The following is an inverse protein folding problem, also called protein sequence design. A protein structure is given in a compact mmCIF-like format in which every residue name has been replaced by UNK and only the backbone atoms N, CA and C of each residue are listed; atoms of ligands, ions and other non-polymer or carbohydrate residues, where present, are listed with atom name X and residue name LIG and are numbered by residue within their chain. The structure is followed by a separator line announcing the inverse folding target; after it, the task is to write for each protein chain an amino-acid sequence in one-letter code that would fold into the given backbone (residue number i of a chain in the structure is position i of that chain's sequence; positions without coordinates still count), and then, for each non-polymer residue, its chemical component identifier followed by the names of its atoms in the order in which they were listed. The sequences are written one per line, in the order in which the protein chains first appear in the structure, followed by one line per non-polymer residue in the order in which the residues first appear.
data_IF_274431271688
#
_entry.id   IF_274431271688
#
_cell.length_a   1.000
_cell.length_b   1.000
_cell.length_c   1.000
_cell.angle_alpha   90.00
_cell.angle_beta   90.00
_cell.angle_gamma   90.00
#
_symmetry.space_group_name_H-M   'P 1'
#
loop_
_entity.id
_entity.type
_entity.pdbx_description
1 polymer ?
#
# COMPACT_ATOMS: atom_id res chain seq x y z
N UNK A 1 -20.63 -21.07 37.33
CA UNK A 1 -20.71 -21.74 38.30
C UNK A 1 -19.68 -23.31 37.81
N UNK A 2 -18.98 -23.70 38.65
CA UNK A 2 -17.42 -23.95 38.78
C UNK A 2 -16.51 -23.92 37.74
N UNK A 3 -15.87 -22.75 38.65
CA UNK A 3 -14.29 -23.27 39.68
C UNK A 3 -13.54 -24.45 39.02
N UNK A 4 -12.43 -24.07 38.97
CA UNK A 4 -11.02 -24.18 39.49
C UNK A 4 -11.28 -25.89 40.12
N UNK A 5 -10.37 -26.97 39.56
CA UNK A 5 -9.87 -28.08 40.23
C UNK A 5 -9.05 -28.84 39.29
N UNK A 6 -8.29 -28.98 39.10
CA UNK A 6 -7.26 -29.91 38.48
C UNK A 6 -5.64 -28.88 38.08
N UNK A 7 -5.00 -29.21 38.16
CA UNK A 7 -4.19 -30.55 39.12
C UNK A 7 -3.25 -29.20 39.87
N UNK A 8 -2.99 -29.59 41.31
CA UNK A 8 -2.11 -29.91 42.45
C UNK A 8 -2.25 -31.14 42.87
N UNK A 9 -1.11 -31.61 42.32
CA UNK A 9 -0.83 -33.16 42.89
C UNK A 9 0.91 -33.44 42.04
N UNK A 10 1.59 -33.78 42.43
CA UNK A 10 2.12 -34.33 44.15
C UNK A 10 3.41 -33.72 44.22
N UNK A 11 3.64 -33.38 45.82
CA UNK A 11 5.33 -33.31 46.18
C UNK A 11 5.33 -33.06 47.72
N UNK A 12 4.62 -33.90 48.68
CA UNK A 12 4.84 -34.07 50.05
C UNK A 12 5.62 -35.29 50.31
N UNK A 13 7.02 -35.22 51.16
CA UNK A 13 7.59 -35.62 52.19
C UNK A 13 8.30 -34.55 53.46
N UNK A 14 7.71 -34.69 54.62
CA UNK A 14 8.78 -34.58 55.48
C UNK A 14 8.75 -33.20 56.21
N UNK A 15 7.97 -33.07 57.35
CA UNK A 15 8.19 -32.53 58.65
C UNK A 15 9.94 -32.87 59.18
N UNK A 16 10.48 -31.73 59.65
CA UNK A 16 10.36 -31.82 61.19
C UNK A 16 10.70 -30.30 61.42
N UNK A 17 10.68 -30.05 62.84
CA UNK A 17 10.14 -29.00 63.57
C UNK A 17 11.66 -27.98 63.89
N UNK A 18 11.21 -26.60 63.96
CA UNK A 18 11.37 -25.80 65.57
C UNK A 18 10.54 -24.67 65.35
N UNK A 19 9.89 -24.53 66.44
CA UNK A 19 9.55 -22.95 66.80
C UNK A 19 10.50 -22.11 67.59
N UNK A 20 10.43 -21.10 66.82
CA UNK A 20 11.24 -20.05 67.58
C UNK A 20 10.11 -18.61 66.82
N UNK A 21 10.41 -17.65 67.67
CA UNK A 21 9.35 -16.68 67.97
C UNK A 21 9.40 -15.36 66.78
N UNK A 22 8.41 -14.48 66.89
CA UNK A 22 7.61 -13.49 65.60
C UNK A 22 9.18 -12.44 65.81
N UNK A 23 9.68 -12.21 64.73
CA UNK A 23 10.07 -10.96 64.17
C UNK A 23 9.28 -10.41 63.44
N UNK A 24 8.16 -9.59 63.53
CA UNK A 24 7.18 -8.88 62.61
C UNK A 24 8.07 -7.80 61.63
N UNK A 25 9.13 -8.92 60.44
CA UNK A 25 9.73 -7.19 59.88
C UNK A 25 8.59 -7.11 58.64
N UNK A 26 7.85 -5.73 58.99
CA UNK A 26 6.99 -5.52 57.80
C UNK A 26 7.78 -5.11 56.75
N UNK A 27 7.91 -5.47 55.84
CA UNK A 27 8.74 -5.58 54.09
C UNK A 27 7.23 -4.49 53.91
N UNK A 28 7.58 -2.97 53.63
CA UNK A 28 6.90 -2.21 53.17
C UNK A 28 7.52 -2.45 52.12
N UNK A 29 6.60 -2.99 50.81
CA UNK A 29 7.26 -3.12 49.43
C UNK A 29 6.21 -1.42 49.01
N UNK A 30 7.33 -0.65 48.56
CA UNK A 30 6.98 0.67 48.43
C UNK A 30 6.55 0.39 47.03
N UNK A 31 5.37 -0.24 46.12
CA UNK A 31 5.23 0.21 45.02
C UNK A 31 5.30 1.43 44.55
N UNK A 32 6.32 1.98 43.77
CA UNK A 32 6.45 2.40 42.48
C UNK A 32 5.42 2.73 41.87
N UNK A 33 4.21 3.05 42.09
CA UNK A 33 3.09 3.67 41.13
C UNK A 33 3.58 4.73 40.26
N UNK A 34 4.75 4.16 39.05
CA UNK A 34 5.13 5.03 38.08
C UNK A 34 3.53 5.82 37.58
N UNK A 35 3.64 7.01 38.51
CA UNK A 35 1.98 7.84 37.35
C UNK A 35 2.61 7.90 36.02
N UNK A 36 1.75 6.88 35.55
CA UNK A 36 2.21 7.42 33.89
C UNK A 36 2.03 9.14 33.95
N UNK A 37 2.66 9.79 33.45
CA UNK A 37 2.73 11.17 32.93
C UNK A 37 1.74 11.45 32.03
N UNK A 38 0.66 12.10 32.31
CA UNK A 38 -0.55 12.04 31.59
C UNK A 38 -0.02 13.23 30.52
N UNK A 39 0.24 12.44 29.48
CA UNK A 39 1.06 12.53 27.95
C UNK A 39 0.10 14.34 27.58
N UNK A 40 1.12 15.01 27.54
CA UNK A 40 0.92 16.89 27.56
C UNK A 40 0.16 16.68 26.25
N UNK A 41 -1.05 17.18 26.03
CA UNK A 41 -1.53 17.45 24.88
C UNK A 41 -0.55 18.25 23.86
N UNK A 42 -0.86 17.44 22.56
CA UNK A 42 0.22 17.93 21.21
C UNK A 42 -0.10 19.16 21.20
N UNK A 43 -1.09 20.19 21.13
CA UNK A 43 -1.43 21.14 20.96
C UNK A 43 -1.76 22.15 22.27
N UNK A 44 -1.54 23.30 22.07
CA UNK A 44 -1.80 23.86 23.07
C UNK A 44 -3.43 24.70 22.57
N UNK A 45 -4.35 25.30 23.68
CA UNK A 45 -5.72 25.61 23.25
C UNK A 45 -5.70 26.66 22.22
N UNK A 46 -4.87 27.81 21.88
CA UNK A 46 -4.38 29.02 20.96
C UNK A 46 -4.23 28.19 19.83
N UNK A 47 -3.55 27.26 19.65
CA UNK A 47 -3.19 26.22 18.67
C UNK A 47 -4.62 25.80 18.01
N UNK A 48 -5.21 24.69 18.68
CA UNK A 48 -6.40 24.13 18.52
C UNK A 48 -7.80 25.31 17.93
N UNK A 49 -7.33 26.44 18.44
CA UNK A 49 -8.37 27.45 17.86
C UNK A 49 -7.72 28.11 16.60
N UNK A 50 -6.93 28.18 16.31
CA UNK A 50 -6.07 28.64 14.99
C UNK A 50 -6.59 27.63 13.62
N UNK A 51 -6.23 26.14 14.44
CA UNK A 51 -6.78 25.08 13.51
C UNK A 51 -7.98 25.53 13.01
N UNK A 52 -9.23 25.38 14.46
CA UNK A 52 -10.59 25.95 13.43
C UNK A 52 -11.01 26.57 12.81
N UNK A 53 -10.06 27.95 12.78
CA UNK A 53 -10.33 29.03 11.52
C UNK A 53 -9.94 28.58 10.36
N UNK A 54 -8.78 28.07 10.67
CA UNK A 54 -8.04 27.16 9.02
C UNK A 54 -8.77 26.30 8.30
N UNK A 55 -9.30 25.43 9.07
CA UNK A 55 -10.64 24.38 8.82
C UNK A 55 -11.88 25.19 8.56
N UNK A 56 -12.28 26.39 9.11
CA UNK A 56 -13.73 26.56 8.85
C UNK A 56 -13.00 27.96 7.47
N UNK A 57 -11.73 27.80 7.52
CA UNK A 57 -11.78 29.35 6.06
C UNK A 57 -11.30 27.98 4.30
N UNK A 58 -11.19 26.72 4.77
CA UNK A 58 -10.72 25.68 3.94
C UNK A 58 -9.25 25.98 3.32
N UNK A 59 -8.92 26.87 4.59
CA UNK A 59 -7.10 26.90 3.70
C UNK A 59 -6.32 25.36 3.80
N UNK A 60 -6.17 24.85 2.49
CA UNK A 60 -5.72 23.18 2.21
C UNK A 60 -4.39 23.71 2.30
N UNK A 61 -3.70 25.02 2.01
CA UNK A 61 -1.95 25.43 2.25
C UNK A 61 -1.66 24.70 3.45
N UNK A 62 -2.20 25.19 4.92
CA UNK A 62 -2.40 25.79 6.19
C UNK A 62 -2.25 23.70 6.80
N UNK A 63 -3.62 23.28 5.76
CA UNK A 63 -4.54 22.49 6.66
C UNK A 63 -2.82 21.16 6.09
N UNK A 64 -2.67 21.50 5.07
CA UNK A 64 -1.63 20.41 4.28
C UNK A 64 0.03 20.53 5.33
N UNK A 65 0.45 21.52 5.58
CA UNK A 65 1.73 22.45 5.79
C UNK A 65 1.48 22.09 7.40
N UNK A 66 0.84 22.23 8.33
CA UNK A 66 0.21 21.14 9.64
C UNK A 66 0.88 19.29 9.53
N UNK A 67 -0.14 18.81 8.81
CA UNK A 67 0.53 17.48 8.30
C UNK A 67 1.75 16.88 7.77
N UNK A 68 2.59 17.38 7.14
CA UNK A 68 3.50 17.46 6.83
C UNK A 68 4.81 17.59 8.21
N UNK A 69 4.33 18.80 8.49
CA UNK A 69 4.98 18.99 9.78
C UNK A 69 5.21 18.18 11.09
N UNK A 70 3.88 17.13 10.80
CA UNK A 70 3.13 16.77 12.28
C UNK A 70 4.11 14.82 11.88
N UNK A 71 4.30 15.00 10.68
CA UNK A 71 5.05 13.14 9.93
C UNK A 71 6.44 14.02 10.24
N UNK A 72 6.87 15.11 9.69
CA UNK A 72 8.85 15.37 10.52
C UNK A 72 8.99 15.09 11.37
N UNK A 73 7.93 15.86 12.31
CA UNK A 73 8.13 15.72 13.30
C UNK A 73 8.60 14.65 14.57
N UNK A 74 6.80 13.89 14.06
CA UNK A 74 6.97 12.60 14.94
C UNK A 74 6.32 11.04 13.97
N UNK A 75 6.58 11.63 12.89
CA UNK A 75 6.10 9.93 11.95
C UNK A 75 7.61 9.40 11.39
N UNK A 76 9.10 10.23 12.31
CA UNK A 76 10.15 9.58 12.20
C UNK A 76 10.80 8.24 12.66
N UNK A 77 11.15 7.21 11.58
CA UNK A 77 11.73 5.72 12.09
C UNK A 77 12.53 6.39 13.53
N UNK A 78 12.32 6.04 14.53
CA UNK A 78 12.79 6.37 15.85
C UNK A 78 12.89 4.65 16.51
N UNK A 79 12.74 3.88 16.03
CA UNK A 79 12.42 2.59 16.32
C UNK A 79 13.55 1.75 16.20
N UNK A 80 13.78 0.39 17.08
CA UNK A 80 14.76 -0.65 17.01
C UNK A 80 16.40 0.31 17.27
N UNK A 81 17.36 -0.55 16.39
CA UNK A 81 18.68 -0.05 16.55
C UNK A 81 19.24 0.94 15.58
N UNK A 82 18.54 1.29 14.79
CA UNK A 82 18.40 1.80 13.24
C UNK A 82 17.42 2.61 13.16
N UNK A 83 17.71 4.20 13.07
CA UNK A 83 16.74 5.15 12.65
C UNK A 83 16.82 5.37 11.34
N UNK A 84 15.99 5.27 10.61
CA UNK A 84 16.20 5.39 9.16
C UNK A 84 15.16 6.97 8.96
N UNK A 85 15.46 7.68 7.68
CA UNK A 85 14.92 8.34 7.27
C UNK A 85 13.54 8.05 7.36
N UNK A 86 13.01 7.29 7.41
CA UNK A 86 11.86 6.36 6.86
C UNK A 86 10.22 7.09 7.65
N UNK A 87 9.45 7.38 7.08
CA UNK A 87 8.02 7.40 8.07
C UNK A 87 7.71 6.21 8.23
N UNK A 88 6.72 6.19 8.81
CA UNK A 88 5.53 5.31 9.98
C UNK A 88 4.11 5.55 8.84
N UNK A 89 3.87 4.09 8.17
CA UNK A 89 2.65 4.39 7.88
C UNK A 89 1.17 4.97 8.52
N UNK A 90 1.37 4.42 10.21
CA UNK A 90 0.50 5.06 10.79
C UNK A 90 0.69 5.49 12.48
N UNK A 91 0.10 7.07 12.84
CA UNK A 91 0.40 7.02 14.31
C UNK A 91 -0.86 7.82 14.86
N UNK A 92 -0.42 6.99 16.38
CA UNK A 92 -1.55 7.67 17.19
C UNK A 92 -1.36 9.39 17.62
N UNK A 93 -2.08 10.06 17.08
CA UNK A 93 -2.45 11.53 17.05
C UNK A 93 -2.57 11.84 18.38
N UNK A 94 -2.64 11.28 19.52
CA UNK A 94 -2.70 11.69 20.78
C UNK A 94 -1.34 11.51 21.37
N UNK A 95 -0.28 10.59 21.15
CA UNK A 95 1.30 10.25 21.76
C UNK A 95 2.13 10.77 20.91
N UNK A 96 1.82 10.50 19.10
CA UNK A 96 2.85 10.82 18.32
C UNK A 96 3.56 9.39 18.05
N UNK A 97 3.27 8.33 18.47
CA UNK A 97 3.81 7.18 18.32
C UNK A 97 3.61 6.49 17.25
N UNK A 98 4.07 5.32 16.56
CA UNK A 98 3.73 4.63 15.44
C UNK A 98 2.37 3.88 15.64
N UNK A 99 1.18 3.41 15.00
CA UNK A 99 0.47 2.04 15.96
C UNK A 99 0.93 0.92 15.67
N UNK A 100 1.10 0.56 17.11
CA UNK A 100 1.52 -0.85 17.30
C UNK A 100 0.79 -2.12 17.43
N UNK A 101 0.57 -3.20 17.03
CA UNK A 101 0.11 -4.25 17.72
C UNK A 101 -0.11 -4.46 18.94
N UNK A 102 -1.70 -5.25 19.61
CA UNK A 102 -2.71 -5.22 18.68
C UNK A 102 -3.29 -4.51 17.91
N UNK A 103 -3.70 -4.54 16.66
CA UNK A 103 -4.47 -3.20 16.20
C UNK A 103 -5.98 -3.58 16.53
N UNK A 104 -7.20 -2.53 17.01
CA UNK A 104 -8.40 -3.13 17.07
C UNK A 104 -8.83 -2.99 15.52
N UNK A 105 -9.20 -4.68 15.30
CA UNK A 105 -9.54 -4.41 13.98
C UNK A 105 -10.79 -3.03 13.15
N UNK A 106 -10.20 -2.60 12.32
CA UNK A 106 -11.31 -0.99 12.18
C UNK A 106 -12.49 -2.33 11.66
N UNK A 107 -13.19 -2.09 12.56
CA UNK A 107 -14.64 -2.25 11.97
C UNK A 107 -14.86 -1.58 11.10
N UNK A 108 -14.93 -1.02 9.93
CA UNK A 108 -16.15 -0.13 9.27
C UNK A 108 -16.95 0.05 9.52
N UNK A 109 -17.27 0.82 10.52
CA UNK A 109 -18.78 1.17 10.01
C UNK A 109 -18.81 1.79 8.72
N UNK A 110 -20.18 1.18 8.21
CA UNK A 110 -20.59 2.30 6.72
C UNK A 110 -20.11 3.23 6.37
N UNK A 111 -19.51 4.06 5.72
CA UNK A 111 -19.68 5.12 5.67
C UNK A 111 -20.79 6.00 5.47
N UNK A 112 -21.85 5.15 4.74
CA UNK A 112 -23.22 5.64 4.69
C UNK A 112 -24.41 4.55 5.31
N UNK A 113 -25.42 4.56 5.57
CA UNK A 113 -26.55 4.03 6.12
C UNK A 113 -26.59 2.95 4.13
N UNK A 114 -27.15 1.85 4.88
CA UNK A 114 -27.24 0.55 3.37
C UNK A 114 -26.30 0.74 2.95
N UNK A 115 -24.71 0.78 3.19
CA UNK A 115 -23.93 0.43 3.10
C UNK A 115 -23.25 -1.53 3.87
N UNK A 116 -24.53 -1.64 4.63
CA UNK A 116 -24.05 -2.50 5.53
C UNK A 116 -23.65 -3.87 4.87
N UNK A 117 -22.01 -3.69 5.36
CA UNK A 117 -21.29 -5.01 4.94
C UNK A 117 -20.15 -4.56 6.65
N UNK A 118 -19.77 -5.46 7.17
CA UNK A 118 -18.95 -5.28 8.43
C UNK A 118 -17.90 -6.00 7.39
N UNK A 119 -16.96 -5.31 6.78
CA UNK A 119 -15.81 -5.95 6.01
C UNK A 119 -14.90 -5.50 6.91
N UNK A 120 -14.38 -6.48 7.51
CA UNK A 120 -13.19 -6.56 8.69
C UNK A 120 -12.30 -6.49 7.86
N UNK A 121 -11.21 -5.13 7.74
CA UNK A 121 -9.96 -5.03 7.47
C UNK A 121 -9.40 -6.63 7.72
N UNK A 122 -8.55 -7.45 6.60
CA UNK A 122 -7.93 -8.75 7.08
C UNK A 122 -6.46 -7.47 7.96
N UNK A 123 -5.96 -8.37 8.62
CA UNK A 123 -4.95 -7.65 9.50
C UNK A 123 -3.61 -8.05 8.46
N UNK A 124 -3.61 -8.87 7.94
CA UNK A 124 -2.28 -8.78 6.64
C UNK A 124 -2.26 -7.77 5.72
N UNK A 125 -3.37 -7.08 5.21
CA UNK A 125 -3.77 -6.35 4.58
C UNK A 125 -3.02 -4.92 4.52
N UNK A 126 -2.51 -4.35 5.57
CA UNK A 126 -2.01 -3.48 5.77
C UNK A 126 -0.81 -3.17 6.96
N UNK A 127 0.50 -2.63 6.61
CA UNK A 127 1.09 -2.18 7.61
C UNK A 127 0.65 -0.96 8.21
N UNK A 128 0.37 -0.87 9.49
CA UNK A 128 -0.24 0.28 10.26
C UNK A 128 0.77 0.99 11.47
N UNK A 129 2.22 0.22 11.24
CA UNK A 129 3.65 0.94 12.34
C UNK A 129 4.88 0.78 11.61
N UNK A 130 5.00 0.43 10.73
CA UNK A 130 6.42 0.39 9.81
C UNK A 130 6.50 0.78 9.14
N UNK A 131 7.17 0.81 7.97
CA UNK A 131 7.57 2.13 6.86
C UNK A 131 7.02 1.48 5.45
N UNK A 132 6.42 2.18 4.60
CA UNK A 132 6.23 1.87 3.19
C UNK A 132 6.28 2.66 2.09
N UNK A 133 6.73 3.37 1.92
CA UNK A 133 7.36 4.72 0.94
C UNK A 133 6.14 4.50 -0.04
N UNK A 134 5.88 3.09 -1.19
CA UNK A 134 4.61 3.03 -1.86
C UNK A 134 3.84 3.70 -1.36
N UNK A 135 2.99 2.97 -0.42
CA UNK A 135 1.79 3.29 0.55
C UNK A 135 1.99 4.71 0.56
N UNK A 136 3.05 5.20 1.27
CA UNK A 136 3.24 7.07 1.66
C UNK A 136 3.91 7.62 0.33
N UNK A 137 3.04 7.25 -0.92
CA UNK A 137 3.44 8.73 -1.84
C UNK A 137 2.45 9.84 -1.53
N UNK A 138 2.00 9.08 -1.33
CA UNK A 138 1.01 10.55 -1.02
C UNK A 138 1.58 12.02 -0.28
N UNK A 139 2.17 11.62 0.86
CA UNK A 139 2.70 12.58 2.06
C UNK A 139 4.08 12.83 1.24
N UNK A 140 4.79 12.23 0.59
CA UNK A 140 6.49 12.16 -0.14
C UNK A 140 5.82 13.36 -1.39
N UNK A 141 4.39 13.56 -2.14
CA UNK A 141 4.16 13.93 -2.78
C UNK A 141 3.11 15.55 -2.76
N UNK A 142 2.80 15.62 -1.36
CA UNK A 142 2.55 16.38 -0.72
C UNK A 142 3.43 17.18 -0.36
N UNK A 143 4.28 17.13 0.87
CA UNK A 143 5.96 17.49 0.58
C UNK A 143 6.41 18.26 -0.30
N UNK A 144 6.57 17.65 -1.36
CA UNK A 144 7.25 18.26 -2.71
C UNK A 144 5.93 19.50 -3.24
N UNK A 145 4.90 19.06 -2.85
CA UNK A 145 4.04 20.21 -3.73
C UNK A 145 4.26 21.34 -2.27
N UNK A 146 4.25 21.24 -1.25
CA UNK A 146 4.20 22.31 -0.27
C UNK A 146 5.80 23.24 -0.85
N UNK A 147 7.20 22.44 -1.08
CA UNK A 147 7.74 23.18 -1.06
C UNK A 147 8.16 24.01 -2.47
N UNK A 148 7.05 23.77 -3.34
CA UNK A 148 6.73 24.47 -4.42
C UNK A 148 6.19 25.42 -4.33
N UNK A 149 4.94 25.15 -3.61
CA UNK A 149 3.77 26.61 -3.11
C UNK A 149 4.52 27.71 -2.13
N UNK A 150 5.40 27.09 -1.34
CA UNK A 150 5.74 27.87 -0.13
C UNK A 150 6.69 28.39 -0.63
N UNK A 151 7.87 27.80 -1.48
CA UNK A 151 9.55 28.05 -1.41
C UNK A 151 9.57 27.73 0.11
N UNK A 152 9.88 27.24 0.77
CA UNK A 152 10.24 26.56 2.07
C UNK A 152 10.88 24.72 1.58
N UNK A 153 12.07 24.79 1.17
CA UNK A 153 12.54 23.70 0.71
C UNK A 153 12.92 22.10 1.99
N UNK A 154 12.81 22.95 3.09
CA UNK A 154 12.39 21.35 3.61
C UNK A 154 11.85 20.41 3.57
N UNK A 155 10.36 20.86 3.22
CA UNK A 155 9.22 19.80 3.00
C UNK A 155 10.21 18.45 1.49
N UNK A 156 10.81 19.53 0.58
CA UNK A 156 10.86 18.58 -0.55
C UNK A 156 12.11 17.36 -0.01
N UNK A 157 13.18 18.24 0.86
CA UNK A 157 14.35 17.55 1.36
C UNK A 157 13.79 16.61 2.26
N UNK A 158 12.69 16.43 2.58
CA UNK A 158 12.68 15.74 3.99
C UNK A 158 11.93 14.55 3.17
N UNK A 159 10.94 14.58 2.05
CA UNK A 159 10.61 13.73 1.02
C UNK A 159 11.41 12.86 0.78
N UNK A 160 12.93 13.90 -0.11
CA UNK A 160 13.84 13.07 -0.74
C UNK A 160 14.41 12.15 0.16
N UNK A 161 14.95 12.66 1.33
CA UNK A 161 15.71 11.91 2.29
C UNK A 161 15.04 10.49 2.48
N UNK A 162 13.63 10.62 2.59
CA UNK A 162 13.35 9.38 2.91
C UNK A 162 13.19 8.45 1.29
N UNK A 163 13.09 8.69 0.43
CA UNK A 163 12.76 8.64 -1.28
C UNK A 163 14.37 7.83 -1.28
N UNK A 164 15.35 8.78 -1.11
CA UNK A 164 16.99 8.26 -1.68
C UNK A 164 17.42 7.22 -0.32
N UNK A 165 16.66 6.86 0.40
CA UNK A 165 17.41 6.04 1.64
C UNK A 165 16.63 5.05 1.31
N UNK A 166 15.33 4.28 0.92
CA UNK A 166 14.94 3.27 0.39
C UNK A 166 15.27 2.52 -0.52
N UNK A 167 15.47 3.48 -1.32
CA UNK A 167 15.98 3.30 -3.03
C UNK A 167 17.70 2.54 -2.74
N UNK A 168 17.98 3.40 -1.71
CA UNK A 168 19.56 2.83 -1.12
C UNK A 168 19.77 1.64 -0.23
N UNK A 169 18.68 1.36 0.34
CA UNK A 169 18.93 0.39 1.56
C UNK A 169 17.88 -0.87 1.34
N UNK A 170 17.17 -0.71 1.37
CA UNK A 170 15.65 -2.00 1.35
C UNK A 170 15.73 -2.59 -0.26
N UNK A 171 16.36 -2.22 -1.38
CA UNK A 171 16.49 -3.29 -2.39
C UNK A 171 16.84 -4.49 -1.82
N UNK A 172 16.02 -5.88 -2.24
CA UNK A 172 16.22 -7.08 -1.99
C UNK A 172 17.79 -7.69 -3.20
N UNK A 173 17.48 -8.70 -3.06
CA UNK A 173 19.23 -9.77 -3.61
C UNK A 173 18.35 -9.67 -5.32
N UNK A 174 17.50 -10.02 -5.40
CA UNK A 174 16.25 -10.19 -6.87
C UNK A 174 15.83 -9.01 -7.34
N UNK A 175 16.72 -7.69 -6.76
CA UNK A 175 15.93 -6.28 -7.29
C UNK A 175 14.47 -5.52 -6.93
N UNK A 176 13.73 -6.32 -6.28
CA UNK A 176 12.43 -5.92 -5.84
C UNK A 176 12.58 -5.01 -4.19
N UNK A 177 11.35 -4.52 -3.72
CA UNK A 177 11.29 -3.89 -2.58
C UNK A 177 10.59 -4.54 -1.81
N UNK A 178 10.75 -4.62 -0.49
CA UNK A 178 9.74 -4.72 0.50
C UNK A 178 8.93 -3.91 0.37
N UNK A 179 8.09 -3.56 -0.46
CA UNK A 179 6.80 -2.45 -0.07
C UNK A 179 5.38 -3.00 -1.04
N UNK A 180 4.51 -2.37 -0.50
CA UNK A 180 3.17 -2.58 -1.00
C UNK A 180 2.06 -3.33 -0.36
N UNK A 181 1.00 -3.52 -0.92
CA UNK A 181 -0.26 -3.77 0.09
C UNK A 181 -0.01 -5.17 1.06
N UNK A 182 1.13 -6.02 0.91
CA UNK A 182 1.25 -6.99 1.63
C UNK A 182 2.99 -7.34 2.23
N UNK A 183 3.21 -6.35 2.15
CA UNK A 183 4.72 -6.30 2.98
C UNK A 183 4.83 -4.62 3.09
N UNK A 184 5.82 -4.56 3.86
CA UNK A 184 6.88 -3.59 4.61
C UNK A 184 8.10 -3.90 4.93
N UNK A 185 8.99 -2.47 5.23
CA UNK A 185 10.38 -2.56 6.09
C UNK A 185 9.88 -2.65 7.47
N UNK A 186 10.41 -3.62 8.20
CA UNK A 186 10.29 -3.80 9.71
C UNK A 186 11.10 -2.91 10.43
N UNK A 187 10.41 -1.88 11.20
CA UNK A 187 11.58 -0.61 11.75
C UNK A 187 12.37 -1.55 13.00
N UNK A 188 11.78 -2.22 13.57
CA UNK A 188 12.89 -2.78 15.15
C UNK A 188 13.16 -3.57 14.38
N UNK A 189 13.27 -4.29 13.19
CA UNK A 189 14.02 -5.60 12.99
C UNK A 189 14.88 -4.81 11.51
N UNK A 190 14.75 -3.70 11.50
CA UNK A 190 15.74 -3.18 10.45
C UNK A 190 15.87 -3.96 8.96
N UNK A 191 14.48 -4.55 9.13
CA UNK A 191 14.76 -5.61 7.60
C UNK A 191 12.61 -5.75 6.78
N UNK A 192 12.80 -6.32 5.96
CA UNK A 192 11.39 -6.40 5.32
C UNK A 192 11.42 -7.55 4.15
N UNK A 193 10.57 -8.10 4.00
CA UNK A 193 10.40 -9.30 3.06
C UNK A 193 8.46 -9.57 3.51
N UNK A 194 8.16 -10.44 2.39
CA UNK A 194 7.05 -11.31 2.39
C UNK A 194 6.05 -10.84 0.74
N UNK A 195 4.89 -11.02 0.73
CA UNK A 195 4.40 -10.58 -0.36
C UNK A 195 4.20 -9.69 -1.04
N UNK A 196 4.81 -9.06 -2.40
CA UNK A 196 4.81 -8.11 -3.13
C UNK A 196 3.91 -7.96 -3.53
N UNK A 197 3.09 -6.91 -3.38
CA UNK A 197 2.07 -6.63 -4.89
C UNK A 197 1.69 -4.86 -4.83
N UNK A 198 1.79 -4.53 -5.71
CA UNK A 198 2.16 -2.81 -6.02
C UNK A 198 0.59 -2.75 -7.05
N UNK A 199 0.87 -1.44 -6.73
CA UNK A 199 0.03 -0.66 -7.67
C UNK A 199 -0.07 0.56 -8.32
N UNK A 200 1.27 1.40 -7.35
CA UNK A 200 1.65 2.74 -8.10
C UNK A 200 3.13 2.61 -8.27
N UNK A 201 3.41 3.72 -9.21
CA UNK A 201 4.47 4.04 -10.02
C UNK A 201 5.12 4.82 -9.41
N UNK A 202 6.34 4.89 -9.18
CA UNK A 202 7.33 5.59 -8.25
C UNK A 202 8.22 6.58 -9.21
N UNK A 203 7.67 7.72 -8.79
CA UNK A 203 7.76 8.50 -9.29
C UNK A 203 9.43 9.42 -9.65
N UNK A 204 10.25 9.11 -8.23
CA UNK A 204 10.82 9.54 -7.83
C UNK A 204 12.73 9.25 -8.52
N UNK A 205 12.87 8.64 -9.74
CA UNK A 205 13.21 8.26 -10.59
C UNK A 205 15.12 8.68 -10.68
N UNK A 206 15.12 9.99 -10.17
CA UNK A 206 16.65 11.02 -10.10
C UNK A 206 17.36 11.14 -9.53
N UNK A 207 16.35 10.24 -8.02
CA UNK A 207 16.91 10.17 -6.71
C UNK A 207 18.21 8.68 -6.45
N UNK A 208 17.75 7.65 -7.49
CA UNK A 208 18.61 6.63 -7.76
C UNK A 208 18.34 5.89 -8.33
N UNK A 209 18.50 5.97 -9.63
CA UNK A 209 17.96 5.77 -11.10
C UNK A 209 18.89 4.55 -11.54
N UNK A 210 20.10 3.90 -10.71
CA UNK A 210 20.34 2.55 -10.91
C UNK A 210 20.09 1.44 -10.15
N UNK A 211 19.16 1.71 -8.81
CA UNK A 211 18.27 0.84 -8.23
C UNK A 211 17.24 0.47 -8.96
N UNK A 212 16.57 1.43 -9.48
CA UNK A 212 15.17 1.40 -10.05
C UNK A 212 15.27 0.69 -11.43
N UNK A 213 16.57 0.71 -12.06
CA UNK A 213 16.90 0.05 -13.31
C UNK A 213 16.89 -1.58 -12.71
N UNK A 214 17.44 -1.75 -11.96
CA UNK A 214 17.35 -3.20 -10.65
C UNK A 214 15.89 -3.53 -10.21
N UNK A 215 15.43 -2.47 -10.29
CA UNK A 215 13.79 -3.00 -9.82
C UNK A 215 12.79 -3.09 -11.03
N UNK A 216 13.10 -2.37 -12.51
CA UNK A 216 12.31 -2.59 -13.52
C UNK A 216 12.76 -4.20 -13.93
N UNK A 217 13.97 -4.37 -14.20
CA UNK A 217 14.42 -5.95 -14.19
C UNK A 217 13.97 -6.62 -13.13
N UNK A 218 14.26 -6.56 -12.22
CA UNK A 218 13.54 -7.29 -11.28
C UNK A 218 11.97 -7.59 -11.35
N UNK A 219 11.20 -6.58 -11.44
CA UNK A 219 9.70 -7.14 -12.03
C UNK A 219 9.37 -8.01 -13.12
N UNK A 220 10.27 -8.02 -14.23
CA UNK A 220 10.29 -8.91 -15.40
C UNK A 220 10.75 -9.78 -14.82
N UNK A 221 11.81 -10.02 -14.04
CA UNK A 221 12.31 -11.51 -14.15
C UNK A 221 11.86 -12.35 -12.77
N UNK A 222 10.89 -11.74 -11.82
CA UNK A 222 10.71 -11.97 -10.50
C UNK A 222 8.78 -11.74 -10.39
N UNK A 223 8.23 -10.99 -10.61
CA UNK A 223 6.78 -11.05 -10.88
C UNK A 223 6.46 -11.49 -12.16
N UNK A 224 6.94 -11.60 -13.12
CA UNK A 224 5.97 -12.47 -14.67
C UNK A 224 6.56 -13.99 -14.65
N UNK A 225 5.41 -14.71 -14.24
CA UNK A 225 5.22 -16.25 -14.19
C UNK A 225 6.15 -16.75 -15.57
N UNK A 226 5.92 -16.41 -16.68
CA UNK A 226 5.98 -16.89 -18.02
C UNK A 226 6.51 -15.62 -18.78
N UNK A 227 7.25 -15.55 -19.14
CA UNK A 227 7.55 -14.67 -20.27
C UNK A 227 7.33 -14.61 -22.02
N UNK A 228 7.09 -16.11 -21.89
CA UNK A 228 6.48 -16.07 -23.48
C UNK A 228 4.88 -15.65 -23.53
N UNK A 229 4.20 -15.66 -22.72
CA UNK A 229 2.63 -15.66 -22.93
C UNK A 229 2.60 -14.09 -21.63
N UNK A 230 3.10 -14.09 -21.32
CA UNK A 230 3.00 -12.78 -20.35
C UNK A 230 2.34 -12.87 -19.11
N UNK A 231 1.87 -14.26 -18.81
CA UNK A 231 1.11 -14.80 -17.73
C UNK A 231 2.11 -14.38 -16.66
N UNK A 232 1.44 -13.70 -15.73
CA UNK A 232 1.75 -13.01 -13.63
C UNK A 232 0.81 -13.05 -12.91
N UNK A 233 1.22 -13.38 -11.50
CA UNK A 233 0.19 -13.36 -10.57
C UNK A 233 0.63 -11.38 -10.05
N UNK A 234 -0.53 -10.86 -9.52
CA UNK A 234 -0.48 -9.80 -8.89
C UNK A 234 0.62 -9.76 -7.36
N UNK A 235 0.64 -11.04 -7.19
CA UNK A 235 1.48 -11.44 -5.78
C UNK A 235 2.85 -12.08 -5.89
N UNK A 236 3.94 -12.17 -5.35
CA UNK A 236 4.82 -12.45 -5.76
C UNK A 236 5.71 -12.47 -4.68
N UNK A 237 7.07 -13.31 -4.55
CA UNK A 237 8.18 -13.30 -3.16
C UNK A 237 9.09 -11.52 -3.31
N UNK A 238 8.99 -11.01 -2.70
CA UNK A 238 9.75 -9.07 -2.45
C UNK A 238 11.64 -9.80 -2.34
N UNK A 239 11.73 -11.20 -2.00
CA UNK A 239 13.04 -11.54 -1.55
C UNK A 239 13.34 -12.50 -2.34
N UNK A 240 12.99 -13.47 -3.01
CA UNK A 240 13.13 -14.31 -4.00
C UNK A 240 12.08 -14.99 -5.13
N UNK A 241 13.21 -15.87 -6.12
CA UNK A 241 12.33 -15.69 -7.23
C UNK A 241 11.40 -16.96 -6.93
N UNK A 242 9.79 -16.68 -7.10
CA UNK A 242 8.60 -17.52 -7.18
C UNK A 242 7.00 -17.11 -7.61
N UNK A 243 7.67 -16.51 -9.01
CA UNK A 243 5.98 -15.91 -9.63
C UNK A 243 5.06 -16.73 -9.68
N UNK A 244 3.93 -16.77 -10.12
CA UNK A 244 3.07 -17.57 -10.34
C UNK A 244 1.91 -16.93 -11.41
N UNK A 245 1.28 -17.78 -11.91
CA UNK A 245 0.21 -16.75 -13.02
C UNK A 245 -1.51 -16.77 -12.58
N UNK A 246 -2.33 -16.57 -13.20
CA UNK A 246 -3.25 -16.63 -13.00
C UNK A 246 -4.26 -14.90 -12.87
N UNK A 247 -3.20 -14.21 -12.43
CA UNK A 247 -3.89 -12.69 -12.33
C UNK A 247 -3.08 -11.73 -12.23
N UNK A 248 -3.35 -11.72 -13.65
CA UNK A 248 -2.64 -10.58 -14.88
C UNK A 248 -3.22 -9.79 -14.63
N UNK A 249 -4.12 -8.72 -13.29
CA UNK A 249 -5.07 -7.69 -12.74
C UNK A 249 -4.64 -6.59 -14.06
N UNK A 250 -5.04 -5.53 -14.79
CA UNK A 250 -4.73 -4.48 -15.16
C UNK A 250 -4.03 -2.96 -14.45
N UNK A 251 -4.49 -3.24 -12.72
CA UNK A 251 -3.75 -2.72 -11.96
C UNK A 251 -2.08 -2.30 -12.08
N UNK A 252 -1.52 -3.59 -11.46
CA UNK A 252 -0.56 -4.23 -11.48
C UNK A 252 0.03 -4.06 -12.89
N UNK A 253 -0.19 -4.82 -13.31
CA UNK A 253 0.40 -4.62 -15.03
C UNK A 253 0.19 -3.41 -16.00
N UNK A 254 0.04 -2.82 -15.53
CA UNK A 254 -0.06 -1.25 -16.40
C UNK A 254 1.04 -0.24 -15.06
N UNK A 255 1.20 -0.45 -14.29
CA UNK A 255 2.12 -0.43 -13.22
C UNK A 255 3.69 -0.34 -13.75
N UNK A 256 3.54 -2.23 -13.96
CA UNK A 256 4.72 -2.38 -14.74
C UNK A 256 5.51 -1.90 -15.71
N UNK A 257 4.08 -1.83 -16.62
CA UNK A 257 4.55 -0.93 -17.94
C UNK A 257 5.32 0.43 -17.72
N UNK A 258 4.49 1.56 -16.84
CA UNK A 258 4.99 2.67 -16.77
C UNK A 258 6.13 2.40 -16.17
N UNK A 259 6.44 1.25 -15.39
CA UNK A 259 7.91 1.10 -14.96
C UNK A 259 8.97 1.00 -15.72
N UNK A 260 8.53 -0.11 -16.94
CA UNK A 260 9.68 -0.18 -17.77
C UNK A 260 9.75 0.73 -19.05
N UNK A 261 8.74 1.59 -19.23
CA UNK A 261 8.73 2.88 -19.68
C UNK A 261 9.90 3.85 -19.08
N UNK A 262 9.62 4.36 -17.88
CA UNK A 262 10.93 5.24 -17.41
C UNK A 262 11.95 4.44 -17.95
N UNK A 263 12.40 3.45 -17.39
CA UNK A 263 13.41 2.74 -17.13
C UNK A 263 14.30 2.41 -18.53
N UNK A 264 13.04 2.24 -19.39
CA UNK A 264 13.98 2.51 -20.91
C UNK A 264 13.53 3.84 -21.46
N UNK A 265 13.14 5.02 -20.93
CA UNK A 265 13.75 6.04 -21.36
C UNK A 265 15.02 6.66 -20.41
N UNK A 266 15.52 5.92 -19.47
CA UNK A 266 16.90 6.38 -19.02
C UNK A 266 18.01 5.64 -19.29
N UNK A 267 17.92 4.20 -19.49
CA UNK A 267 18.70 3.34 -20.37
C UNK A 267 17.93 2.60 -20.78
N UNK A 268 18.08 2.52 -22.23
CA UNK A 268 16.91 1.78 -23.43
C UNK A 268 17.74 0.06 -23.53
N UNK A 269 16.62 -0.43 -23.55
CA UNK A 269 17.18 -2.14 -23.26
C UNK A 269 15.99 -2.96 -24.00
N UNK A 270 16.26 -3.38 -24.62
CA UNK A 270 15.04 -4.13 -25.73
C UNK A 270 14.23 -5.34 -24.44
N UNK A 271 14.81 -5.61 -24.08
CA UNK A 271 13.89 -6.28 -22.75
C UNK A 271 12.84 -5.64 -22.21
N UNK A 272 12.78 -4.86 -22.06
CA UNK A 272 11.72 -3.64 -21.56
C UNK A 272 10.73 -3.42 -22.50
N UNK A 273 10.69 -3.27 -23.90
CA UNK A 273 10.17 -3.54 -25.17
C UNK A 273 9.42 -4.62 -25.04
N UNK A 274 10.15 -5.91 -24.94
CA UNK A 274 9.43 -7.23 -24.75
C UNK A 274 8.58 -7.30 -23.62
N UNK A 275 8.95 -6.71 -22.84
CA UNK A 275 8.09 -7.08 -21.40
C UNK A 275 6.83 -5.94 -21.64
N UNK A 276 6.28 -5.09 -22.26
CA UNK A 276 5.34 -3.85 -22.68
C UNK A 276 4.78 -4.77 -23.31
N UNK A 277 5.47 -5.29 -24.63
CA UNK A 277 4.42 -5.83 -26.00
C UNK A 277 4.15 -7.51 -25.19
N UNK A 278 4.28 -7.86 -24.46
CA UNK A 278 3.96 -9.12 -23.75
C UNK A 278 2.77 -9.08 -22.86
N UNK A 279 2.85 -8.27 -22.28
CA UNK A 279 1.99 -7.92 -21.12
C UNK A 279 0.29 -7.52 -21.48
N UNK A 280 0.56 -6.46 -22.93
CA UNK A 280 -0.27 -5.80 -23.81
C UNK A 280 -1.30 -7.06 -24.41
N UNK A 281 -0.13 -7.63 -25.06
CA UNK A 281 -0.80 -9.29 -25.62
C UNK A 281 -1.22 -10.09 -24.55
N UNK A 282 -0.84 -10.24 -23.64
CA UNK A 282 -1.51 -11.20 -22.68
C UNK A 282 -2.76 -10.61 -22.49
N UNK A 283 -3.05 -9.35 -22.17
CA UNK A 283 -4.38 -9.08 -21.52
C UNK A 283 -5.55 -8.45 -22.79
N UNK A 284 -4.71 -8.25 -24.29
CA UNK A 284 -5.48 -8.72 -25.20
C UNK A 284 -6.31 -10.60 -25.21
N UNK A 285 -5.64 -10.93 -25.16
CA UNK A 285 -5.63 -12.66 -25.33
C UNK A 285 -7.10 -13.10 -24.29
N UNK A 286 -7.27 -11.97 -22.73
CA UNK A 286 -8.35 -11.98 -22.43
C UNK A 286 -9.31 -11.30 -22.69
N UNK A 287 -9.33 -10.38 -23.94
CA UNK A 287 -10.63 -10.35 -24.37
C UNK A 287 -11.90 -11.10 -25.31
N UNK A 288 -13.10 -10.79 -24.69
CA UNK A 288 -14.06 -11.58 -25.94
C UNK A 288 -14.27 -10.99 -26.70
N UNK A 289 -14.78 -11.64 -28.16
CA UNK A 289 -15.42 -10.95 -29.41
C UNK A 289 -16.12 -9.93 -29.14
N UNK A 290 -16.75 -9.63 -28.00
CA UNK A 290 -17.35 -8.35 -28.01
C UNK A 290 -16.80 -7.15 -27.29
N UNK A 291 -15.66 -7.23 -27.24
CA UNK A 291 -14.80 -6.37 -26.42
C UNK A 291 -14.29 -6.38 -24.91
N UNK A 292 -15.29 -7.35 -24.20
CA UNK A 292 -14.99 -7.68 -22.50
C UNK A 292 -14.27 -8.33 -22.36
N UNK A 293 -12.86 -7.62 -21.69
CA UNK A 293 -11.90 -7.84 -21.08
C UNK A 293 -12.30 -8.87 -19.59
N UNK A 294 -11.27 -9.69 -19.44
CA UNK A 294 -11.53 -10.80 -17.95
C UNK A 294 -10.71 -9.65 -17.01
N UNK A 295 -10.90 -9.70 -15.91
CA UNK A 295 -10.13 -8.91 -15.25
C UNK A 295 -8.13 -9.38 -14.91
N UNK A 296 -8.55 -10.65 -14.91
CA UNK A 296 -7.50 -11.78 -14.95
C UNK A 296 -8.44 -13.18 -15.37
N UNK A 297 -7.12 -14.41 -15.48
CA UNK A 297 -7.16 -15.46 -16.37
C UNK A 297 -7.89 -16.55 -15.15
N UNK A 298 -7.84 -16.64 -13.82
CA UNK A 298 -8.28 -17.02 -12.87
C UNK A 298 -9.91 -16.67 -12.67
N UNK A 299 -10.32 -15.28 -13.85
CA UNK A 299 -11.45 -14.72 -13.27
C UNK A 299 -12.05 -14.78 -14.64
N UNK A 300 -12.31 -15.53 -15.75
CA UNK A 300 -12.74 -15.32 -17.09
C UNK A 300 -14.03 -14.89 -17.53
N UNK A 301 -14.88 -15.18 -16.45
CA UNK A 301 -16.40 -15.36 -16.16
C UNK A 301 -16.44 -13.36 -15.68
N UNK A 302 -15.73 -12.85 -15.44
CA UNK A 302 -16.21 -11.35 -14.88
C UNK A 302 -15.66 -10.28 -15.72
N UNK A 303 -15.79 -9.05 -16.08
CA UNK A 303 -15.08 -8.09 -16.48
C UNK A 303 -15.03 -6.87 -15.60
N UNK A 304 -14.37 -5.99 -15.61
CA UNK A 304 -14.00 -5.18 -14.70
C UNK A 304 -13.54 -4.03 -14.95
N UNK A 305 -14.37 -2.91 -15.59
CA UNK A 305 -13.86 -1.46 -16.36
C UNK A 305 -13.37 -0.68 -15.57
N UNK A 306 -13.48 -0.85 -14.32
CA UNK A 306 -12.77 0.37 -13.60
C UNK A 306 -11.40 0.08 -13.43
N UNK A 307 -11.03 -1.30 -13.49
CA UNK A 307 -9.30 -1.75 -13.38
C UNK A 307 -9.15 -1.51 -14.74
N UNK A 308 -9.91 -1.28 -15.62
CA UNK A 308 -9.61 -1.07 -17.30
C UNK A 308 -9.12 0.55 -17.62
N UNK A 309 -10.36 1.56 -16.96
CA UNK A 309 -10.12 3.31 -17.52
C UNK A 309 -8.68 3.48 -16.20
N UNK A 310 -8.63 2.34 -15.46
CA UNK A 310 -7.12 3.21 -14.36
C UNK A 310 -5.76 2.75 -15.07
N UNK A 311 -6.03 1.40 -15.83
CA UNK A 311 -4.45 0.54 -16.80
C UNK A 311 -5.04 1.80 -18.03
N UNK A 312 -5.83 2.34 -18.87
CA UNK A 312 -5.61 3.28 -19.98
C UNK A 312 -5.38 4.41 -19.50
N UNK A 313 -5.52 5.15 -18.76
CA UNK A 313 -5.37 6.51 -18.51
C UNK A 313 -3.51 6.38 -18.02
N UNK A 314 -3.27 5.42 -17.28
CA UNK A 314 -2.07 4.43 -17.09
C UNK A 314 -0.89 4.77 -18.65
N UNK A 315 -1.97 4.01 -19.52
CA UNK A 315 -1.02 3.46 -20.85
C UNK A 315 -0.79 4.81 -22.15
N UNK A 316 -2.44 6.05 -21.41
CA UNK A 316 -1.76 6.80 -22.25
C UNK A 316 -1.14 8.01 -22.32
N UNK A 317 -0.98 7.97 -20.56
CA UNK A 317 0.22 9.00 -19.88
C UNK A 317 2.36 8.81 -20.12
N UNK A 318 1.87 6.90 -20.45
CA UNK A 318 3.53 6.61 -20.59
C UNK A 318 3.69 6.61 -22.03
N UNK A 319 2.21 6.28 -23.14
CA UNK A 319 2.80 6.31 -24.25
C UNK A 319 3.19 7.15 -24.53
N UNK A 320 2.95 8.51 -24.27
CA UNK A 320 3.42 10.10 -24.33
C UNK A 320 4.78 9.68 -24.59
N UNK A 321 5.19 9.59 -23.46
CA UNK A 321 6.91 8.94 -22.60
C UNK A 321 7.26 8.69 -23.86
N UNK A 322 6.94 7.46 -24.02
CA UNK A 322 7.47 6.29 -25.46
C UNK A 322 7.65 6.69 -26.82
N UNK A 323 6.53 7.32 -27.21
CA UNK A 323 6.10 8.10 -28.36
C UNK A 323 7.71 8.63 -29.28
N UNK A 324 8.60 9.39 -28.75
CA UNK A 324 9.60 9.82 -29.41
C UNK A 324 10.68 8.66 -29.63
N UNK A 325 10.95 7.62 -29.19
CA UNK A 325 11.44 6.53 -28.83
C UNK A 325 11.12 5.27 -29.57
N UNK A 326 9.77 4.81 -29.28
CA UNK A 326 8.77 3.72 -30.32
C UNK A 326 7.50 4.75 -30.49
N UNK A 327 7.46 5.12 -31.68
CA UNK A 327 6.00 5.67 -32.08
C UNK A 327 5.10 3.97 -32.29
N UNK A 328 5.41 3.09 -32.63
CA UNK A 328 5.13 1.73 -32.88
C UNK A 328 4.34 1.08 -31.81
N UNK A 329 5.37 1.08 -30.16
CA UNK A 329 4.72 0.42 -29.23
C UNK A 329 3.94 1.45 -28.54
N UNK A 330 4.14 3.30 -28.42
CA UNK A 330 2.99 4.02 -27.81
C UNK A 330 1.60 4.11 -28.76
N UNK A 331 1.77 3.71 -30.07
CA UNK A 331 0.14 3.64 -30.79
C UNK A 331 -0.33 2.32 -29.91
N UNK A 332 0.40 0.88 -29.81
CA UNK A 332 -0.26 -0.35 -28.87
C UNK A 332 -0.86 0.62 -27.78
N UNK A 333 -0.18 0.82 -27.16
CA UNK A 333 -0.24 1.15 -25.82
C UNK A 333 -1.69 1.75 -26.05
N UNK A 334 -1.57 3.56 -26.59
CA UNK A 334 -2.85 4.10 -26.55
C UNK A 334 -4.37 3.20 -27.13
N UNK A 335 -4.07 2.41 -28.57
CA UNK A 335 -4.74 1.30 -28.62
C UNK A 335 -5.65 0.54 -28.02
N UNK A 336 -4.77 -0.47 -27.14
CA UNK A 336 -5.18 -0.75 -26.03
C UNK A 336 -6.48 0.14 -25.15
N UNK A 337 -5.66 1.38 -24.59
CA UNK A 337 -6.25 2.36 -23.88
C UNK A 337 -7.72 2.39 -24.22
N UNK A 338 -7.88 2.93 -25.42
CA UNK A 338 -8.63 3.50 -26.15
C UNK A 338 -9.99 2.15 -26.28
N UNK A 339 -9.57 1.13 -26.38
CA UNK A 339 -10.44 0.01 -26.38
C UNK A 339 -10.83 -0.18 -24.42
N UNK A 340 -10.26 0.12 -23.80
CA UNK A 340 -10.79 -0.15 -22.59
C UNK A 340 -11.56 1.09 -22.11
N UNK A 341 -11.31 2.22 -22.70
CA UNK A 341 -12.61 3.65 -22.02
C UNK A 341 -13.48 3.48 -22.84
N UNK A 342 -13.63 2.63 -24.31
CA UNK A 342 -14.45 2.55 -25.07
C UNK A 342 -15.92 1.50 -23.78
N UNK A 343 -14.90 0.77 -23.86
CA UNK A 343 -15.69 -0.66 -23.06
C UNK A 343 -16.38 0.05 -21.84
N UNK A 344 -15.36 1.27 -20.83
CA UNK A 344 -16.05 1.66 -19.51
C UNK A 344 -17.13 2.80 -20.00
N UNK A 345 -17.02 3.43 -20.69
CA UNK A 345 -17.94 4.55 -21.55
C UNK A 345 -19.19 3.85 -21.71
N UNK A 346 -19.32 2.91 -21.97
CA UNK A 346 -20.51 1.81 -22.55
C UNK A 346 -21.66 1.22 -20.96
N UNK A 347 -20.45 1.88 -20.19
CA UNK A 347 -21.68 1.01 -18.64
C UNK A 347 -21.64 1.82 -17.82
N UNK A 348 -20.53 3.78 -17.82
CA UNK A 348 -20.23 4.47 -17.35
C UNK A 348 -22.23 5.30 -16.37
N UNK A 349 -22.67 5.39 -17.23
CA UNK A 349 -23.58 6.14 -16.52
C UNK A 349 -24.68 5.23 -15.40
N UNK A 350 -24.54 3.70 -15.97
CA UNK A 350 -25.28 2.51 -15.53
C UNK A 350 -24.39 2.71 -13.55
N UNK A 351 -22.78 2.68 -13.71
CA UNK A 351 -22.19 2.44 -12.78
C UNK A 351 -22.47 3.21 -11.51
N UNK A 352 -23.49 4.56 -11.73
CA UNK A 352 -23.44 5.33 -10.67
C UNK A 352 -24.92 5.01 -10.20
N UNK A 353 -25.90 4.58 -10.88
CA UNK A 353 -26.93 4.19 -11.00
C UNK A 353 -27.48 2.98 -10.37
N UNK A 354 -26.40 2.16 -10.19
CA UNK A 354 -26.51 1.11 -8.94
C UNK A 354 -27.29 1.09 -8.04
N UNK A 355 -28.76 1.81 -7.79
CA UNK A 355 -29.50 1.39 -6.37
C UNK A 355 -28.44 1.74 -5.51
N UNK A 356 -28.26 2.71 -5.22
CA UNK A 356 -27.19 3.66 -3.88
C UNK A 356 -25.84 2.23 -3.46
N UNK A 357 -25.13 0.95 -4.00
CA UNK A 357 -24.69 0.54 -3.89
C UNK A 357 -22.85 1.24 -4.59
N UNK A 358 -22.63 2.24 -5.06
CA UNK A 358 -21.75 2.61 -5.72
C UNK A 358 -20.82 2.48 -6.74
N UNK A 359 -19.90 2.67 -7.09
CA UNK A 359 -19.39 2.61 -8.28
C UNK A 359 -18.40 0.95 -8.45
N UNK A 360 -18.26 0.16 -7.12
CA UNK A 360 -17.72 -0.91 -7.28
C UNK A 360 -18.34 -2.05 -7.65
N UNK A 361 -19.09 -2.42 -9.14
CA UNK A 361 -19.95 -3.55 -9.55
C UNK A 361 -19.30 -4.39 -10.12
N UNK A 362 -19.56 -5.76 -9.66
CA UNK A 362 -19.32 -7.06 -10.45
C UNK A 362 -20.19 -7.09 -12.26
N UNK A 363 -19.59 -7.11 -13.32
CA UNK A 363 -20.08 -7.77 -14.50
C UNK A 363 -19.98 -8.83 -15.01
N UNK A 364 -21.03 -9.54 -15.49
CA UNK A 364 -20.51 -10.70 -16.22
C UNK A 364 -19.64 -10.62 -17.45
N UNK A 365 -19.07 -10.99 -17.74
CA UNK A 365 -17.91 -11.13 -19.04
C UNK A 365 -18.75 -11.55 -19.85
N UNK A 366 -19.81 -12.10 -19.79
CA UNK A 366 -20.57 -12.77 -21.29
C UNK A 366 -21.90 -12.46 -21.37
N UNK A 367 -22.13 -11.02 -20.90
CA UNK A 367 -23.49 -10.58 -20.86
C UNK A 367 -22.82 -8.74 -21.05
N UNK A 368 -21.55 -8.37 -20.46
CA UNK A 368 -21.45 -7.30 -20.25
C UNK A 368 -22.24 -6.45 -19.23
N UNK A 369 -23.09 -6.98 -18.38
CA UNK A 369 -24.25 -6.31 -18.01
C UNK A 369 -23.76 -6.28 -16.11
N UNK A 370 -24.17 -5.63 -15.18
CA UNK A 370 -23.99 -6.12 -13.88
C UNK A 370 -24.86 -7.09 -13.34
N UNK A 371 -24.11 -7.82 -12.36
CA UNK A 371 -24.76 -9.13 -11.64
C UNK A 371 -24.92 -8.48 -10.43
N UNK A 372 -26.22 -8.04 -10.18
CA UNK A 372 -27.04 -7.63 -8.65
C UNK A 372 -27.14 -8.90 -7.88
N UNK A 373 -26.77 -10.15 -7.92
CA UNK A 373 -26.21 -11.14 -7.16
C UNK A 373 -24.89 -11.12 -6.62
N UNK A 374 -24.17 -10.25 -7.01
CA UNK A 374 -22.68 -9.91 -6.54
C UNK A 374 -22.27 -8.62 -6.43
N UNK A 375 -23.09 -7.80 -5.70
CA UNK A 375 -22.59 -6.88 -5.47
C UNK A 375 -20.91 -6.57 -4.65
N UNK A 376 -20.45 -7.79 -4.75
CA UNK A 376 -18.91 -7.87 -3.58
C UNK A 376 -17.53 -8.08 -4.40
N UNK A 377 -17.09 -7.92 -5.65
CA UNK A 377 -16.18 -8.13 -6.63
C UNK A 377 -15.93 -7.37 -7.83
N UNK A 378 -15.69 -5.95 -7.41
CA UNK A 378 -14.27 -5.86 -7.16
C UNK A 378 -14.30 -3.92 -7.12
N UNK A 379 -13.58 -3.88 -6.28
CA UNK A 379 -12.70 -2.81 -5.76
C UNK A 379 -11.93 -3.52 -4.95
N UNK A 380 -10.74 -4.20 -5.47
CA UNK A 380 -9.84 -4.22 -4.99
C UNK A 380 -8.90 -2.61 -4.30
N UNK A 381 -8.50 -2.86 -3.09
CA UNK A 381 -7.72 -3.75 -2.04
C UNK A 381 -8.90 -4.53 -1.05
N UNK A 382 -9.22 -5.57 0.30
CA UNK A 382 -7.74 -6.26 0.41
C UNK A 382 -6.90 -5.60 0.06
#
# INVERSE_FOLDING_TARGET
MKLLRLLFALLSSRVSALIRPLGLCLLICVFFVSAAAADKPLLTPDQREAWKKSLAAYDYVTIARAYADYMIDYGRDTYGPKHSPLFVTGIDRKTGKRISPPFAHVKRKPFMPGWERDRELRGSDRNYGNADPLDQLTLLRIMHRLSRMTGEKRYAEEADKTAAWWMANTQTKIGLYPWGSHTYWNLDKDSGGGTFEFNHVWPYWNLNPSALQKYAMGLWDHYVADKKTGNFNRHANSNEHGPSGGMEFPWPGSAMIATWVQAYQDKPDPEYLRAIDMILNRWESLRDGNGHLAPCSSYPQWAWYVGYSLAANRLDDYAKLINTKDPTLANKMRAYGHKCDAAYLNVADDMLNIKGFGPVSSYLRATGKFNPDRLDMIGGPW
#
